data_IF_250209249974
#
_entry.id   IF_250209249974
#
_cell.length_a   1.000
_cell.length_b   1.000
_cell.length_c   1.000
_cell.angle_alpha   90.00
_cell.angle_beta   90.00
_cell.angle_gamma   90.00
#
_symmetry.space_group_name_H-M   'P 1'
#
loop_
_entity.id
_entity.type
_entity.pdbx_description
1 polymer ?
#
# COMPACT_ATOMS: atom_id res chain seq x y z
N UNK A 1 4.69 -19.67 35.96
CA UNK A 1 4.94 -20.02 34.41
C UNK A 1 6.71 -20.37 34.42
N UNK A 2 7.04 -21.06 33.32
CA UNK A 2 8.64 -21.20 33.51
C UNK A 2 9.71 -20.16 32.74
N UNK A 3 8.77 -19.11 32.20
CA UNK A 3 9.77 -18.24 31.52
C UNK A 3 9.46 -16.94 32.26
N UNK A 4 10.44 -15.85 31.87
CA UNK A 4 10.67 -14.29 32.86
C UNK A 4 9.81 -13.47 32.41
N UNK A 5 9.56 -12.87 32.88
CA UNK A 5 8.76 -11.37 31.96
C UNK A 5 9.56 -10.73 31.16
N UNK A 6 11.44 -10.97 31.34
CA UNK A 6 12.32 -9.91 30.58
C UNK A 6 12.28 -10.83 28.85
N UNK A 7 12.36 -12.45 29.13
CA UNK A 7 11.81 -13.01 28.06
C UNK A 7 10.61 -12.87 27.28
N UNK A 8 9.51 -12.47 27.58
CA UNK A 8 7.97 -12.24 27.11
C UNK A 8 8.35 -10.81 26.81
N UNK A 9 8.94 -9.68 27.39
CA UNK A 9 9.16 -8.35 26.88
C UNK A 9 9.88 -8.39 25.57
N UNK A 10 10.66 -9.49 25.31
CA UNK A 10 11.59 -9.41 24.20
C UNK A 10 11.05 -9.96 23.11
N UNK A 11 9.63 -10.70 23.43
CA UNK A 11 9.22 -11.56 21.95
C UNK A 11 8.02 -10.46 22.26
N UNK A 12 7.05 -9.65 22.75
CA UNK A 12 6.12 -9.00 22.68
C UNK A 12 5.94 -8.00 21.69
N UNK A 13 6.89 -7.25 21.12
CA UNK A 13 6.74 -6.38 19.69
C UNK A 13 6.58 -7.87 18.66
N UNK A 14 7.64 -8.76 18.22
CA UNK A 14 7.20 -9.54 17.45
C UNK A 14 6.02 -10.64 17.35
N UNK A 15 5.19 -10.77 18.92
CA UNK A 15 3.78 -11.12 19.09
C UNK A 15 2.73 -10.05 18.36
N UNK A 16 3.24 -9.01 19.02
CA UNK A 16 2.65 -7.80 18.46
C UNK A 16 2.26 -7.44 16.82
N UNK A 17 3.50 -7.80 16.38
CA UNK A 17 3.39 -7.39 14.83
C UNK A 17 2.85 -9.09 14.04
N UNK A 18 2.96 -10.30 14.95
CA UNK A 18 2.29 -11.02 14.65
C UNK A 18 3.12 -11.96 13.65
N UNK A 19 4.54 -11.96 13.48
CA UNK A 19 5.33 -12.37 13.08
C UNK A 19 6.65 -13.01 13.71
N UNK A 20 6.03 -13.65 15.27
CA UNK A 20 6.47 -14.55 15.81
C UNK A 20 5.87 -16.29 15.57
N UNK A 21 7.16 -17.16 15.80
CA UNK A 21 6.17 -18.46 15.58
C UNK A 21 5.19 -18.74 16.07
N UNK A 22 4.38 -19.77 16.17
CA UNK A 22 3.25 -20.51 16.83
C UNK A 22 3.73 -20.82 18.00
N UNK A 23 4.56 -21.82 18.45
CA UNK A 23 5.45 -21.99 19.68
C UNK A 23 5.67 -20.66 20.32
N UNK A 24 5.93 -19.64 19.74
CA UNK A 24 6.59 -18.53 20.66
C UNK A 24 5.08 -17.72 21.24
N UNK A 25 3.99 -18.06 20.06
CA UNK A 25 2.89 -17.50 20.00
C UNK A 25 2.44 -17.71 21.24
N UNK A 26 2.23 -19.10 21.47
CA UNK A 26 1.50 -20.01 22.68
C UNK A 26 2.16 -19.47 24.16
N UNK A 27 3.66 -19.21 24.25
CA UNK A 27 4.09 -19.15 25.18
C UNK A 27 4.25 -17.56 25.87
N UNK A 28 3.90 -16.56 24.97
CA UNK A 28 3.49 -15.37 25.57
C UNK A 28 1.77 -15.59 26.10
N UNK A 29 1.13 -16.15 25.46
CA UNK A 29 -0.23 -16.11 25.60
C UNK A 29 -0.51 -16.93 27.08
N UNK A 30 0.28 -17.73 27.19
CA UNK A 30 0.12 -18.40 28.65
C UNK A 30 0.94 -17.35 29.88
N UNK A 31 1.63 -16.56 29.08
CA UNK A 31 2.30 -15.82 30.36
C UNK A 31 1.34 -14.39 30.42
N UNK A 32 0.52 -14.46 29.63
CA UNK A 32 -0.20 -13.24 29.40
C UNK A 32 -1.62 -12.66 30.21
N UNK A 33 -1.86 -14.71 30.56
CA UNK A 33 -3.07 -15.02 30.97
C UNK A 33 -2.69 -14.45 32.61
N UNK A 34 -1.59 -14.62 33.02
CA UNK A 34 -1.30 -14.58 34.24
C UNK A 34 -0.23 -13.19 35.10
N UNK A 35 0.55 -12.95 33.86
CA UNK A 35 1.02 -11.82 34.46
C UNK A 35 0.97 -10.06 33.94
N UNK A 36 0.37 -9.32 34.65
CA UNK A 36 -0.47 -8.18 34.62
C UNK A 36 0.45 -7.00 33.85
N UNK A 37 1.60 -6.88 34.60
CA UNK A 37 3.00 -5.99 33.92
C UNK A 37 3.40 -6.87 32.72
N UNK A 38 3.39 -7.51 32.31
CA UNK A 38 3.64 -7.89 31.21
C UNK A 38 1.99 -7.76 29.64
N UNK A 39 0.90 -7.45 30.66
CA UNK A 39 -0.29 -7.13 29.92
C UNK A 39 -0.53 -5.20 29.46
N UNK A 40 -0.09 -4.93 30.67
CA UNK A 40 0.22 -3.27 30.65
C UNK A 40 1.38 -2.78 29.59
N UNK A 41 2.41 -3.81 29.14
CA UNK A 41 3.39 -3.72 28.53
C UNK A 41 2.77 -3.09 27.25
N UNK A 42 1.83 -4.98 26.43
CA UNK A 42 1.26 -5.05 25.33
C UNK A 42 0.65 -4.23 24.92
N UNK A 43 -0.16 -3.57 25.92
CA UNK A 43 -1.45 -2.73 26.15
C UNK A 43 -0.81 -1.12 25.42
N UNK A 44 0.01 -0.57 26.14
CA UNK A 44 0.78 0.41 25.58
C UNK A 44 1.44 0.27 24.19
N UNK A 45 1.84 -0.64 23.61
CA UNK A 45 2.31 -0.79 22.57
C UNK A 45 0.88 -0.67 21.48
N UNK A 46 -0.29 -1.20 21.89
CA UNK A 46 -1.71 -0.84 21.18
C UNK A 46 -1.79 0.56 21.38
N UNK A 47 -1.53 1.34 22.41
CA UNK A 47 -1.89 2.52 22.44
C UNK A 47 -0.75 3.49 22.19
N UNK A 48 -0.16 2.87 21.60
CA UNK A 48 1.30 3.83 20.65
C UNK A 48 0.54 4.16 19.81
N UNK A 49 0.03 3.25 18.76
CA UNK A 49 -0.82 3.32 17.60
C UNK A 49 -2.32 4.51 17.70
N UNK A 50 -1.54 5.32 18.00
CA UNK A 50 -2.64 6.61 18.58
C UNK A 50 -3.46 6.90 17.44
N UNK A 51 -4.66 6.61 17.14
CA UNK A 51 -5.92 6.79 16.13
C UNK A 51 -5.56 8.25 15.52
N UNK A 52 -4.75 9.15 16.19
CA UNK A 52 -4.28 9.84 15.24
C UNK A 52 -3.15 9.75 14.04
N UNK A 53 -3.03 8.57 14.28
CA UNK A 53 -2.18 8.43 13.58
C UNK A 53 -2.46 7.82 12.16
N UNK A 54 -3.48 7.23 12.35
CA UNK A 54 -4.49 6.61 11.18
C UNK A 54 -5.27 7.42 10.77
N UNK A 55 -5.39 8.67 11.30
CA UNK A 55 -6.67 9.48 10.66
C UNK A 55 -5.44 10.03 9.97
N UNK A 56 -4.30 10.55 10.21
CA UNK A 56 -3.35 11.09 9.36
C UNK A 56 -2.88 10.31 8.20
N UNK A 57 -2.40 9.14 8.39
CA UNK A 57 -2.25 8.26 7.08
C UNK A 57 -3.30 7.87 6.29
N UNK A 58 -4.88 8.26 7.15
CA UNK A 58 -5.52 8.16 5.76
C UNK A 58 -5.95 9.68 4.92
N UNK A 59 -5.16 10.45 5.26
CA UNK A 59 -5.71 11.92 4.63
C UNK A 59 -4.21 11.77 3.57
N UNK A 60 -3.28 11.21 4.61
CA UNK A 60 -2.27 11.46 3.39
C UNK A 60 -2.27 10.47 1.96
N UNK A 61 -2.74 9.65 2.04
CA UNK A 61 -3.22 8.13 1.27
C UNK A 61 -4.53 8.85 -0.25
N UNK A 62 -5.15 9.91 1.32
CA UNK A 62 -6.37 10.68 0.32
C UNK A 62 -5.78 11.44 -0.67
N UNK A 63 -4.61 12.26 -0.48
CA UNK A 63 -4.07 13.39 -0.97
C UNK A 63 -2.92 12.54 -1.79
N UNK A 64 -2.45 11.61 -1.77
CA UNK A 64 -1.68 10.95 -2.93
C UNK A 64 -2.36 10.56 -4.00
N UNK A 65 -4.04 10.05 -3.89
CA UNK A 65 -4.89 9.14 -4.37
C UNK A 65 -5.76 10.23 -5.25
N UNK A 66 -5.78 11.28 -4.56
CA UNK A 66 -6.01 12.59 -5.83
C UNK A 66 -4.94 13.37 -6.52
N UNK A 67 -4.23 13.22 -6.12
CA UNK A 67 -2.98 13.98 -6.85
C UNK A 67 -2.79 12.46 -8.15
N UNK A 68 -2.53 11.19 -7.79
CA UNK A 68 -2.47 10.35 -8.75
C UNK A 68 -3.51 10.37 -10.03
N UNK A 69 -5.05 10.39 -9.24
CA UNK A 69 -5.97 10.76 -10.58
C UNK A 69 -6.05 11.73 -11.66
N UNK A 70 -5.64 13.03 -11.22
CA UNK A 70 -5.13 14.13 -11.77
C UNK A 70 -4.12 13.72 -12.75
N UNK A 71 -3.45 12.68 -12.35
CA UNK A 71 -2.10 13.05 -13.29
C UNK A 71 -2.54 11.95 -14.27
N UNK A 72 -3.57 10.68 -14.03
CA UNK A 72 -3.49 9.44 -15.24
C UNK A 72 -4.96 10.37 -15.87
N UNK A 73 -5.50 11.53 -15.39
CA UNK A 73 -6.19 12.19 -16.13
C UNK A 73 -5.84 12.76 -17.19
N UNK A 74 -4.51 14.03 -17.21
CA UNK A 74 -3.68 14.34 -17.95
C UNK A 74 -2.95 13.45 -18.73
N UNK A 75 -2.71 12.17 -18.44
CA UNK A 75 -2.19 11.29 -19.43
C UNK A 75 -2.98 11.02 -20.35
N UNK A 76 -3.88 10.67 -19.85
CA UNK A 76 -4.92 10.07 -20.61
C UNK A 76 -5.37 11.20 -21.96
N UNK A 77 -5.55 12.38 -21.79
CA UNK A 77 -5.82 13.30 -21.97
C UNK A 77 -4.95 13.89 -23.84
N UNK A 78 -3.59 13.30 -22.73
CA UNK A 78 -2.09 13.22 -24.31
C UNK A 78 -2.17 12.27 -24.87
N UNK A 79 -2.44 10.87 -24.47
CA UNK A 79 -2.65 9.54 -25.55
C UNK A 79 -3.65 9.56 -26.47
N UNK A 80 -4.84 10.22 -26.17
CA UNK A 80 -5.89 10.34 -27.29
C UNK A 80 -5.51 11.23 -28.04
N UNK A 81 -5.04 13.01 -27.33
CA UNK A 81 -4.42 13.78 -28.68
C UNK A 81 -3.47 12.92 -29.70
N UNK A 82 -2.39 12.02 -28.93
CA UNK A 82 -1.58 11.52 -29.75
C UNK A 82 -2.16 10.16 -31.08
N UNK A 83 -3.08 9.68 -30.45
CA UNK A 83 -3.70 8.77 -31.14
C UNK A 83 -4.50 9.56 -32.46
N UNK A 84 -5.19 10.25 -32.09
CA UNK A 84 -5.94 11.32 -33.13
C UNK A 84 -4.89 11.88 -34.26
N UNK A 85 -3.87 12.67 -34.03
CA UNK A 85 -2.72 12.92 -34.78
C UNK A 85 -2.17 11.47 -35.39
N UNK A 86 -1.99 10.40 -35.06
CA UNK A 86 -1.15 9.31 -35.59
C UNK A 86 -2.31 8.75 -36.79
N UNK A 87 -3.23 8.84 -36.24
CA UNK A 87 -4.26 8.07 -37.20
C UNK A 87 -5.02 9.13 -38.27
N UNK A 88 -4.49 10.38 -37.83
CA UNK A 88 -4.65 11.64 -39.26
C UNK A 88 -3.61 11.51 -40.00
N UNK A 89 -2.26 11.04 -39.94
CA UNK A 89 -0.89 10.94 -40.73
C UNK A 89 -1.08 9.47 -41.22
N UNK A 90 -1.74 8.54 -41.26
CA UNK A 90 -2.13 7.37 -41.57
C UNK A 90 -2.34 7.47 -42.41
N UNK A 91 -4.06 7.94 -42.43
CA UNK A 91 -5.35 8.38 -43.44
C UNK A 91 -4.32 9.06 -44.51
N UNK A 92 -3.61 10.41 -44.45
CA UNK A 92 -2.92 10.82 -45.92
C UNK A 92 -2.00 9.70 -46.17
N UNK A 93 -1.28 9.61 -45.40
CA UNK A 93 -0.32 8.04 -46.29
C UNK A 93 -0.84 7.19 -46.96
N UNK A 94 -2.10 7.02 -46.29
CA UNK A 94 -3.18 5.42 -47.10
C UNK A 94 -3.83 6.39 -48.51
N UNK A 95 -4.37 7.64 -48.61
CA UNK A 95 -4.80 8.11 -49.57
C UNK A 95 -3.62 8.74 -50.56
N UNK A 96 -2.55 8.76 -50.26
CA UNK A 96 -1.04 8.92 -51.48
C UNK A 96 -1.20 8.04 -51.79
N UNK A 97 -0.67 6.89 -50.98
CA UNK A 97 -0.88 5.55 -51.22
C UNK A 97 -1.65 5.18 -52.78
N UNK A 98 -2.97 4.91 -52.46
CA UNK A 98 -3.77 5.04 -53.33
C UNK A 98 -4.05 5.85 -54.54
N UNK A 99 -3.86 6.95 -54.35
CA UNK A 99 -3.69 7.63 -55.76
C UNK A 99 -2.51 7.16 -56.39
N UNK A 100 -1.12 7.03 -55.97
CA UNK A 100 0.09 6.64 -56.89
C UNK A 100 -0.49 5.50 -57.45
N UNK A 101 -0.83 4.46 -57.01
CA UNK A 101 -1.48 2.63 -57.47
C UNK A 101 -2.64 3.49 -58.79
N UNK A 102 -3.92 4.08 -58.55
CA UNK A 102 -4.58 4.60 -59.37
C UNK A 102 -3.80 5.17 -60.83
N UNK A 103 -2.63 6.09 -60.55
CA UNK A 103 -2.41 6.95 -61.62
C UNK A 103 -1.32 6.01 -62.20
N UNK A 104 -0.83 4.70 -62.44
CA UNK A 104 -0.02 4.54 -63.15
C UNK A 104 -0.30 3.21 -63.47
#
# INVERSE_FOLDING_TARGET
MKISCEIIKDLLPLYYDGVCSNESKVVVEEHLAHCDVCKAEIQSMYDTLSIDDIEQNLKEAEAVKKLSKEWKRGMFKSLLKGILIAATIAIILYSFIGIKVVSN
#
